data_IF_076578096199
#
_entry.id   IF_076578096199
#
_cell.length_a   1.000
_cell.length_b   1.000
_cell.length_c   1.000
_cell.angle_alpha   90.00
_cell.angle_beta   90.00
_cell.angle_gamma   90.00
#
_symmetry.space_group_name_H-M   'P 1'
#
loop_
_entity.id
_entity.type
_entity.pdbx_description
1 polymer ?
#
# COMPACT_ATOMS: atom_id res chain seq x y z
N UNK A 1 -5.46 -8.53 14.32
CA UNK A 1 -4.26 -7.69 13.83
C UNK A 1 -4.99 -7.14 12.48
N UNK A 2 -4.46 -5.79 12.29
CA UNK A 2 -4.80 -5.12 11.05
C UNK A 2 -3.72 -4.58 10.54
N UNK A 3 -3.55 -4.86 9.01
CA UNK A 3 -2.76 -4.34 7.96
C UNK A 3 -3.12 -3.08 7.26
N UNK A 4 -2.35 -2.32 6.65
CA UNK A 4 -2.95 -1.04 6.09
C UNK A 4 -1.54 -0.93 4.87
N UNK A 5 -1.72 -0.58 3.57
CA UNK A 5 -1.14 -0.12 2.81
C UNK A 5 -0.93 0.65 1.80
N UNK A 6 -0.18 1.62 1.08
CA UNK A 6 -0.12 2.41 0.43
C UNK A 6 0.88 1.79 -1.13
N UNK A 7 0.01 1.73 -1.84
CA UNK A 7 -0.13 1.29 -2.96
C UNK A 7 0.85 2.15 -4.62
N UNK A 8 1.31 2.17 -4.74
CA UNK A 8 2.14 2.89 -6.30
C UNK A 8 0.86 2.09 -7.46
N UNK A 9 0.21 2.13 -8.05
CA UNK A 9 -0.80 1.40 -9.07
C UNK A 9 0.21 1.15 -10.40
N UNK A 10 0.94 2.11 -10.68
CA UNK A 10 2.16 2.04 -11.69
C UNK A 10 3.13 0.82 -11.84
N UNK A 11 3.97 0.78 -10.34
CA UNK A 11 4.60 0.28 -10.29
C UNK A 11 4.94 -0.67 -9.36
N UNK A 12 3.79 -0.63 -8.74
CA UNK A 12 3.23 -1.82 -7.84
C UNK A 12 4.08 -1.98 -6.57
N UNK A 13 4.59 -0.56 -6.51
CA UNK A 13 5.43 -0.19 -5.15
C UNK A 13 4.75 -0.19 -3.55
N UNK A 14 5.13 -0.74 -2.76
CA UNK A 14 4.61 -0.43 -1.33
C UNK A 14 5.51 0.48 -0.87
N UNK A 15 4.70 1.96 -0.57
CA UNK A 15 5.02 3.13 -0.50
C UNK A 15 5.20 3.13 0.94
N UNK A 16 4.47 2.60 2.07
CA UNK A 16 4.34 2.68 3.14
C UNK A 16 3.40 1.39 3.67
N UNK A 17 3.25 1.06 4.71
CA UNK A 17 2.38 0.05 5.50
C UNK A 17 2.30 0.54 7.08
N UNK A 18 1.44 -0.10 7.71
CA UNK A 18 0.79 -0.22 9.24
C UNK A 18 0.26 -1.31 9.76
N UNK A 19 0.67 -1.89 10.68
CA UNK A 19 0.05 -2.64 11.15
C UNK A 19 -0.21 -2.24 13.21
N UNK A 20 -1.37 -2.50 13.27
CA UNK A 20 -1.86 -2.24 14.37
C UNK A 20 -2.75 -3.66 14.82
N UNK A 21 -3.25 -3.52 16.29
CA UNK A 21 -4.05 -4.43 16.70
C UNK A 21 -5.22 -4.60 16.78
N UNK A 22 -5.71 -2.67 16.66
CA UNK A 22 -7.01 -2.06 16.36
C UNK A 22 -7.10 -1.33 15.28
N UNK A 23 -8.20 -0.92 14.46
CA UNK A 23 -8.15 -0.79 13.22
C UNK A 23 -8.98 0.76 13.85
N UNK A 24 -7.85 1.47 14.22
CA UNK A 24 -8.12 2.92 14.76
C UNK A 24 -7.50 4.15 13.66
N UNK A 25 -7.92 5.01 13.45
CA UNK A 25 -7.63 6.32 12.27
C UNK A 25 -6.25 6.28 12.98
N UNK A 26 -5.37 6.86 14.03
CA UNK A 26 -4.02 7.10 13.81
C UNK A 26 -3.05 6.45 13.12
N UNK A 27 -3.42 5.11 13.33
CA UNK A 27 -1.90 4.07 12.48
C UNK A 27 -2.22 4.53 10.78
N UNK A 28 -3.71 4.25 10.01
CA UNK A 28 -4.36 4.68 8.55
C UNK A 28 -3.72 6.32 8.20
N UNK A 29 -3.39 6.85 9.42
CA UNK A 29 -3.02 8.39 8.79
C UNK A 29 -1.42 8.41 8.80
N UNK A 30 -1.22 7.36 9.81
CA UNK A 30 0.48 6.82 9.70
C UNK A 30 1.07 6.62 8.50
N UNK A 31 0.17 5.60 7.64
CA UNK A 31 0.44 4.99 6.79
C UNK A 31 0.45 6.46 5.29
N UNK A 32 -0.77 6.97 5.30
CA UNK A 32 -0.69 8.23 4.47
C UNK A 32 0.60 9.16 4.32
N UNK A 33 0.59 9.77 5.93
CA UNK A 33 1.65 10.61 6.10
C UNK A 33 2.95 9.65 5.71
N UNK A 34 3.09 8.75 5.75
CA UNK A 34 4.59 8.23 5.50
C UNK A 34 5.03 8.06 3.88
N UNK A 35 3.74 7.51 3.31
CA UNK A 35 3.26 7.77 1.66
C UNK A 35 4.10 8.76 1.15
N UNK A 36 3.02 9.87 1.68
CA UNK A 36 2.96 11.70 1.12
C UNK A 36 4.13 12.42 1.41
N UNK A 37 5.25 11.82 2.29
CA UNK A 37 6.32 12.13 2.30
C UNK A 37 7.35 11.42 1.02
N UNK A 38 6.71 10.40 0.90
CA UNK A 38 7.85 10.02 -0.61
C UNK A 38 7.24 10.83 -1.95
N UNK A 39 6.08 10.82 -2.24
CA UNK A 39 5.40 11.85 -3.33
C UNK A 39 4.26 12.09 -3.08
N UNK A 40 3.71 13.14 -4.03
CA UNK A 40 1.98 13.38 -3.83
C UNK A 40 1.89 12.81 -4.91
N UNK A 41 0.49 11.83 -5.58
CA UNK A 41 0.26 11.70 -6.05
C UNK A 41 -0.93 12.38 -7.01
N UNK A 42 -1.05 12.21 -8.40
CA UNK A 42 -2.26 13.11 -8.88
C UNK A 42 -3.81 12.83 -8.24
N UNK A 43 -3.72 11.35 -8.17
CA UNK A 43 -5.16 10.63 -7.61
C UNK A 43 -4.73 9.89 -6.60
N UNK A 44 -5.60 9.41 -5.71
CA UNK A 44 -5.61 9.01 -4.42
C UNK A 44 -6.47 7.95 -4.10
N UNK A 45 -6.32 6.73 -4.86
CA UNK A 45 -8.08 5.91 -4.57
C UNK A 45 -8.40 4.57 -3.48
N UNK A 46 -9.27 4.68 -3.06
CA UNK A 46 -9.47 3.54 -1.58
C UNK A 46 -10.99 2.99 -1.52
N UNK A 47 -11.14 2.19 -1.12
CA UNK A 47 -12.30 1.70 -1.05
C UNK A 47 -13.36 2.76 -0.20
N UNK A 48 -14.31 2.12 0.28
CA UNK A 48 -15.69 3.37 0.42
C UNK A 48 -15.64 2.95 2.10
N UNK A 49 -14.68 2.01 3.06
CA UNK A 49 -14.42 1.85 4.42
C UNK A 49 -14.77 2.85 5.08
N UNK A 50 -15.52 2.82 6.43
CA UNK A 50 -15.23 3.81 7.24
C UNK A 50 -14.29 4.74 7.70
N UNK A 51 -13.31 4.16 7.43
CA UNK A 51 -11.83 5.30 7.95
C UNK A 51 -11.59 5.99 6.46
N UNK A 52 -11.61 5.92 5.28
CA UNK A 52 -11.83 6.17 4.15
C UNK A 52 -12.29 7.22 3.90
N UNK A 53 -14.08 6.84 4.62
CA UNK A 53 -14.78 8.02 4.53
C UNK A 53 -14.94 9.45 5.49
N UNK A 54 -13.46 9.05 6.52
CA UNK A 54 -13.67 9.63 8.14
C UNK A 54 -12.86 11.04 7.27
N UNK A 55 -13.69 12.34 8.01
CA UNK A 55 -13.01 13.45 8.24
C UNK A 55 -11.98 13.99 8.11
N UNK A 56 -11.47 13.34 8.87
CA UNK A 56 -9.72 13.10 9.42
C UNK A 56 -8.96 13.05 7.59
N UNK A 57 -8.83 11.84 7.45
CA UNK A 57 -8.69 10.98 6.12
C UNK A 57 -9.06 12.00 4.80
N UNK A 58 -10.22 12.52 4.55
CA UNK A 58 -10.28 12.95 2.94
C UNK A 58 -10.17 14.52 3.21
N UNK A 59 -9.65 15.15 4.93
CA UNK A 59 -9.09 16.12 5.06
C UNK A 59 -7.86 16.42 4.54
N UNK A 60 -6.93 15.40 5.09
CA UNK A 60 -5.87 15.61 4.81
C UNK A 60 -4.99 14.92 3.67
N UNK A 61 -5.97 14.40 2.97
CA UNK A 61 -5.66 14.16 1.16
C UNK A 61 -6.11 15.53 0.55
N UNK A 62 -7.19 16.31 0.71
CA UNK A 62 -7.02 17.76 0.46
C UNK A 62 -6.43 18.98 0.84
N UNK A 63 -5.93 18.69 1.85
CA UNK A 63 -4.35 19.68 2.30
C UNK A 63 -3.06 19.49 0.77
N UNK A 64 -3.77 17.67 0.77
CA UNK A 64 -2.34 17.48 -0.16
C UNK A 64 -2.60 18.14 -1.56
N UNK A 65 -3.82 18.23 -1.86
CA UNK A 65 -3.97 18.89 -3.23
C UNK A 65 -3.99 17.35 -4.45
N UNK A 66 -4.92 16.18 -3.78
CA UNK A 66 -4.81 15.34 -4.04
C UNK A 66 -6.37 15.14 -4.73
N UNK A 67 -6.40 14.13 -5.84
CA UNK A 67 -8.04 14.14 -6.52
C UNK A 67 -8.30 12.87 -5.91
N UNK A 68 -9.42 12.84 -4.72
CA UNK A 68 -9.99 11.78 -4.20
C UNK A 68 -10.62 10.98 -4.73
N UNK A 69 -10.00 9.48 -4.49
CA UNK A 69 -10.83 9.06 -5.73
C UNK A 69 -11.73 7.54 -4.87
N UNK A 70 -13.01 7.10 -5.06
CA UNK A 70 -13.03 5.73 -4.26
C UNK A 70 -14.01 4.71 -5.11
N UNK A 71 -13.46 3.62 -4.71
CA UNK A 71 -14.21 2.20 -5.47
C UNK A 71 -15.36 2.28 -5.51
N UNK A 72 -16.61 2.41 -6.41
CA UNK A 72 -17.84 2.46 -6.50
C UNK A 72 -18.51 0.62 -5.70
N UNK A 73 -19.48 0.71 -5.33
CA UNK A 73 -19.87 -0.53 -4.91
C UNK A 73 -20.26 -1.41 -6.34
N UNK A 74 -19.97 -3.06 -6.09
CA UNK A 74 -20.22 -3.38 -7.45
C UNK A 74 -19.56 -3.27 -8.64
N UNK A 75 -18.24 -2.54 -8.32
CA UNK A 75 -16.76 -2.45 -9.52
C UNK A 75 -15.67 -3.45 -9.30
N UNK A 76 -15.78 -4.27 -9.35
CA UNK A 76 -14.91 -5.35 -9.07
C UNK A 76 -13.23 -4.97 -9.87
N UNK A 77 -13.16 -3.98 -10.48
CA UNK A 77 -12.38 -3.91 -11.51
C UNK A 77 -11.06 -2.35 -10.72
N UNK A 78 -12.31 -1.93 -10.30
CA UNK A 78 -11.27 -0.51 -9.22
C UNK A 78 -10.12 -0.75 -8.98
N UNK A 79 -10.05 -2.19 -7.75
CA UNK A 79 -9.17 -2.58 -7.07
C UNK A 79 -8.22 -3.33 -6.96
N UNK A 80 -8.39 -4.20 -8.49
CA UNK A 80 -7.64 -4.97 -8.30
C UNK A 80 -6.06 -5.18 -8.29
N UNK A 81 -5.37 -3.82 -8.04
CA UNK A 81 -3.83 -4.13 -7.90
C UNK A 81 -4.06 -4.34 -6.50
N UNK A 82 -4.82 -3.56 -5.55
CA UNK A 82 -4.65 -4.01 -4.55
C UNK A 82 -4.82 -5.58 -4.15
N UNK A 83 -6.24 -5.73 -4.55
CA UNK A 83 -6.54 -7.37 -4.43
C UNK A 83 -5.01 -8.01 -4.81
N UNK A 84 -4.61 -7.90 -5.63
CA UNK A 84 -3.07 -8.83 -6.25
C UNK A 84 -2.16 -8.69 -4.98
N UNK A 85 -2.34 -7.27 -4.21
CA UNK A 85 -0.87 -7.23 -3.42
C UNK A 85 -1.72 -8.51 -2.30
N UNK A 86 -2.64 -8.06 -1.77
CA UNK A 86 -3.22 -8.79 -0.43
C UNK A 86 -3.27 -9.97 -0.81
N UNK A 87 -3.43 -10.64 -2.03
CA UNK A 87 -3.37 -12.14 -2.38
C UNK A 87 -1.65 -12.28 -1.96
N UNK A 88 -0.43 -11.25 -2.29
CA UNK A 88 0.81 -12.07 -2.69
C UNK A 88 1.26 -11.75 -0.99
N UNK A 89 0.67 -11.22 -0.35
CA UNK A 89 1.10 -10.78 1.26
C UNK A 89 0.18 -12.24 1.83
N UNK A 90 -0.64 -12.54 1.76
CA UNK A 90 -1.80 -13.81 2.33
C UNK A 90 -0.84 -15.08 1.98
N UNK A 91 -0.56 -15.25 0.82
CA UNK A 91 0.27 -16.34 0.16
C UNK A 91 1.33 -16.62 0.72
N UNK A 92 2.30 -15.81 0.41
CA UNK A 92 3.91 -15.62 0.57
C UNK A 92 3.60 -15.31 1.81
N UNK A 93 3.85 -14.58 3.05
CA UNK A 93 4.24 -14.11 3.69
C UNK A 93 2.81 -14.66 5.09
N UNK A 94 1.84 -14.47 5.23
CA UNK A 94 0.94 -14.54 6.21
C UNK A 94 0.86 -16.28 6.21
N UNK A 95 0.20 -16.41 5.41
CA UNK A 95 -0.34 -18.21 5.81
C UNK A 95 0.81 -19.02 6.13
N UNK A 96 2.05 -18.68 5.25
CA UNK A 96 3.39 -19.72 5.49
C UNK A 96 3.96 -19.67 7.32
N UNK A 97 3.10 -18.30 7.86
CA UNK A 97 4.00 -18.02 9.43
C UNK A 97 2.95 -18.39 10.36
N UNK A 98 3.29 -18.41 11.51
CA UNK A 98 1.99 -18.51 12.57
C UNK A 98 3.22 -17.73 13.72
N UNK A 99 2.63 -15.95 13.58
CA UNK A 99 3.04 -14.80 14.18
C UNK A 99 2.71 -15.14 15.82
N UNK A 100 3.91 -15.49 16.90
CA UNK A 100 3.77 -15.29 18.60
C UNK A 100 2.65 -14.49 18.57
N UNK A 101 3.75 -12.93 18.28
CA UNK A 101 2.74 -11.59 19.09
C UNK A 101 2.77 -10.90 17.85
N UNK A 102 2.36 -9.44 18.38
CA UNK A 102 2.33 -8.33 17.13
C UNK A 102 3.61 -8.25 16.51
N UNK A 103 4.89 -7.84 17.47
CA UNK A 103 6.03 -7.61 17.06
C UNK A 103 6.19 -8.56 16.36
N UNK A 104 6.61 -9.57 16.66
CA UNK A 104 7.14 -10.79 15.55
C UNK A 104 6.06 -10.47 13.60
N UNK A 105 4.93 -10.21 14.24
CA UNK A 105 4.21 -10.05 12.63
C UNK A 105 5.04 -8.65 12.27
N UNK A 106 5.03 -7.47 12.93
CA UNK A 106 5.64 -6.82 11.89
C UNK A 106 7.36 -7.21 11.68
N UNK A 107 7.83 -7.18 12.24
CA UNK A 107 9.19 -7.76 11.86
C UNK A 107 9.05 -8.62 10.67
N UNK A 108 8.20 -9.77 10.48
CA UNK A 108 8.50 -10.58 9.33
C UNK A 108 7.58 -9.64 8.37
N UNK A 109 6.50 -8.86 8.29
CA UNK A 109 6.50 -8.04 7.19
C UNK A 109 6.94 -7.08 6.87
N UNK A 110 7.87 -6.49 7.39
CA UNK A 110 8.98 -5.46 7.01
C UNK A 110 9.92 -6.31 6.30
N UNK A 111 10.17 -7.47 6.50
CA UNK A 111 10.90 -7.99 5.63
C UNK A 111 10.47 -8.24 4.42
N UNK A 112 8.94 -8.71 4.51
CA UNK A 112 8.22 -9.22 3.07
C UNK A 112 8.30 -8.07 2.25
N UNK A 113 7.77 -7.20 3.02
CA UNK A 113 7.48 -5.78 1.93
C UNK A 113 9.05 -5.33 1.54
N UNK A 114 9.93 -5.18 2.12
CA UNK A 114 11.30 -4.80 1.57
C UNK A 114 11.58 -6.11 0.32
N UNK A 115 11.05 -7.53 0.62
CA UNK A 115 11.10 -8.56 -0.42
C UNK A 115 10.51 -8.14 -1.72
N UNK A 116 9.16 -8.27 -1.66
CA UNK A 116 8.35 -7.36 -2.41
C UNK A 116 8.81 -6.29 -3.26
N UNK A 117 9.14 -5.11 -2.33
CA UNK A 117 9.58 -3.79 -3.32
C UNK A 117 10.72 -4.37 -4.05
N UNK A 118 11.82 -5.20 -3.70
CA UNK A 118 13.32 -4.65 -4.17
C UNK A 118 14.00 -6.28 -4.84
N UNK A 119 13.00 -7.44 -4.69
CA UNK A 119 13.62 -8.25 -5.26
C UNK A 119 12.30 -9.24 -5.90
N UNK A 120 11.58 -9.02 -5.50
CA UNK A 120 10.53 -10.21 -5.95
C UNK A 120 9.66 -9.06 -7.56
N UNK A 121 10.48 -9.89 -8.89
CA UNK A 121 10.04 -9.42 -10.11
C UNK A 121 8.36 -9.93 -10.56
N UNK A 122 7.89 -9.04 -10.87
CA UNK A 122 6.33 -9.34 -11.70
C UNK A 122 6.43 -9.20 -12.98
N UNK A 123 5.73 -10.29 -13.67
CA UNK A 123 5.50 -10.24 -15.12
C UNK A 123 5.02 -9.31 -15.81
N UNK A 124 3.82 -8.67 -15.52
CA UNK A 124 3.31 -7.40 -15.73
C UNK A 124 4.39 -6.17 -15.85
N UNK A 125 5.45 -6.41 -14.94
CA UNK A 125 6.24 -4.94 -15.25
C UNK A 125 7.68 -5.54 -15.69
N UNK A 126 7.52 -6.56 -16.93
CA UNK A 126 8.40 -7.21 -17.93
C UNK A 126 9.60 -7.88 -16.91
N UNK A 127 9.20 -8.62 -15.77
CA UNK A 127 10.05 -9.37 -14.77
C UNK A 127 10.98 -8.03 -13.78
N UNK A 128 10.83 -6.90 -13.79
CA UNK A 128 11.18 -6.40 -13.05
C UNK A 128 10.31 -6.35 -11.57
N UNK A 129 11.34 -5.74 -10.55
CA UNK A 129 11.10 -5.15 -9.18
C UNK A 129 10.55 -4.24 -9.29
N UNK A 130 8.85 -4.13 -8.38
CA UNK A 130 8.74 -2.26 -8.53
C UNK A 130 9.26 -1.57 -7.93
N UNK A 131 10.65 -1.95 -6.66
CA UNK A 131 11.78 -0.44 -6.89
C UNK A 131 12.23 -0.45 -8.02
N UNK A 132 12.58 -1.21 -9.05
CA UNK A 132 13.06 -0.68 -10.31
C UNK A 132 12.24 -0.05 -11.50
N UNK A 133 11.13 0.25 -11.62
CA UNK A 133 10.24 0.54 -12.11
C UNK A 133 9.42 1.93 -11.48
N UNK A 134 9.57 1.97 -10.09
CA UNK A 134 9.13 3.05 -9.09
C UNK A 134 10.37 4.05 -9.14
N UNK A 135 12.09 3.72 -9.05
CA UNK A 135 12.95 5.12 -9.51
C UNK A 135 13.67 4.84 -10.66
N UNK A 136 13.23 3.97 -11.79
CA UNK A 136 13.53 3.62 -12.52
C UNK A 136 13.33 4.96 -13.90
N UNK A 137 12.56 5.52 -13.44
CA UNK A 137 11.80 6.82 -13.98
C UNK A 137 12.51 8.21 -14.07
N UNK A 138 13.31 8.14 -12.54
CA UNK A 138 14.31 9.14 -12.52
C UNK A 138 15.57 8.66 -12.48
N UNK A 139 15.69 7.57 -13.09
CA UNK A 139 17.25 6.95 -13.80
C UNK A 139 17.38 7.40 -15.04
N UNK A 140 16.04 7.36 -15.68
CA UNK A 140 16.16 7.68 -17.05
C UNK A 140 16.26 8.99 -17.62
N UNK A 141 15.87 9.91 -16.56
CA UNK A 141 15.95 11.09 -17.17
C UNK A 141 17.84 11.39 -17.04
N UNK A 142 18.54 11.02 -16.97
CA UNK A 142 20.05 11.37 -16.74
C UNK A 142 20.79 10.46 -18.23
#
# INVERSE_FOLDING_TARGET
>A
MYLVAVLDWHSRSVLSWELDQTLEMPFVLSAVERALLQATPTIWNSDQGSHFTSPQYIGRLKLAQVQISMDGKGRAFDNIFTERLWRSVKYEEVYLHDYAHPKEARQYLALYFDFYNHQRVHQSLNYRTPAQVYFGKETRLN
#
